data_IF_619086119400
#
_entry.id   IF_619086119400
#
_cell.length_a   1.000
_cell.length_b   1.000
_cell.length_c   1.000
_cell.angle_alpha   90.00
_cell.angle_beta   90.00
_cell.angle_gamma   90.00
#
_symmetry.space_group_name_H-M   'P 1'
#
loop_
_entity.id
_entity.type
_entity.pdbx_description
1 polymer ?
#
# COMPACT_ATOMS: atom_id res chain seq x y z
N UNK A 1 31.38 44.28 -37.23
CA UNK A 1 31.56 43.23 -37.97
C UNK A 1 31.99 41.58 -37.22
N UNK A 2 33.49 41.46 -37.14
CA UNK A 2 33.94 40.73 -37.07
C UNK A 2 33.63 40.14 -35.41
N UNK A 3 33.57 41.10 -34.34
CA UNK A 3 32.80 40.44 -33.02
C UNK A 3 31.33 40.27 -32.80
N UNK A 4 30.45 40.47 -33.86
CA UNK A 4 29.39 39.95 -33.63
C UNK A 4 29.05 39.02 -34.49
N UNK A 5 29.69 38.52 -34.92
CA UNK A 5 29.94 37.21 -36.21
C UNK A 5 30.83 35.83 -35.23
N UNK A 6 31.45 36.27 -34.46
CA UNK A 6 32.49 35.84 -33.58
C UNK A 6 31.30 35.76 -32.15
N UNK A 7 30.12 36.46 -31.65
CA UNK A 7 29.26 36.02 -31.15
C UNK A 7 28.07 34.65 -31.74
N UNK A 8 28.05 35.22 -32.86
CA UNK A 8 26.93 34.14 -33.49
C UNK A 8 27.57 33.12 -33.47
N UNK A 9 28.88 33.01 -33.80
CA UNK A 9 29.35 31.41 -34.16
C UNK A 9 29.28 30.78 -33.23
N UNK A 10 29.37 31.37 -31.83
CA UNK A 10 30.01 30.92 -30.42
C UNK A 10 28.56 30.60 -30.23
N UNK A 11 27.47 30.95 -30.51
CA UNK A 11 25.87 30.82 -29.92
C UNK A 11 25.60 30.07 -30.27
N UNK A 12 25.66 29.37 -31.49
CA UNK A 12 25.20 28.33 -32.24
C UNK A 12 26.12 26.96 -31.99
N UNK A 13 27.64 26.80 -31.63
CA UNK A 13 28.24 26.23 -31.40
C UNK A 13 27.41 25.70 -29.71
N UNK A 14 26.93 26.26 -29.05
CA UNK A 14 27.14 25.74 -27.73
C UNK A 14 25.06 25.04 -27.91
N UNK A 15 24.26 25.98 -28.62
CA UNK A 15 22.84 24.76 -29.33
C UNK A 15 22.74 23.79 -29.98
N UNK A 16 23.93 23.68 -30.74
CA UNK A 16 23.85 22.89 -31.76
C UNK A 16 24.73 21.56 -31.52
N UNK A 17 25.67 21.84 -30.34
CA UNK A 17 26.94 20.58 -30.17
C UNK A 17 26.70 20.40 -28.36
N UNK A 18 26.42 21.41 -27.46
CA UNK A 18 26.39 21.31 -26.20
C UNK A 18 24.21 20.64 -25.76
N UNK A 19 23.70 21.53 -26.37
CA UNK A 19 22.28 20.88 -26.43
C UNK A 19 21.41 19.59 -26.30
N UNK A 20 22.40 19.20 -27.29
CA UNK A 20 22.55 17.47 -27.76
C UNK A 20 23.21 16.64 -26.92
N UNK A 21 24.16 17.09 -26.45
CA UNK A 21 25.31 16.10 -25.71
C UNK A 21 24.62 16.22 -24.57
N UNK A 22 23.97 17.30 -23.85
CA UNK A 22 22.89 16.78 -22.50
C UNK A 22 21.49 16.43 -22.58
N UNK A 23 21.11 16.31 -23.77
CA UNK A 23 19.82 15.42 -24.32
C UNK A 23 20.18 14.01 -24.39
N UNK A 24 21.30 13.71 -25.06
CA UNK A 24 21.96 12.52 -25.42
C UNK A 24 22.52 11.79 -24.34
N UNK A 25 22.77 12.59 -23.26
CA UNK A 25 23.74 11.85 -22.11
C UNK A 25 25.07 11.40 -22.25
N UNK A 26 25.88 11.77 -23.09
CA UNK A 26 27.07 11.55 -23.67
C UNK A 26 28.20 11.90 -22.47
N UNK A 27 28.27 10.74 -21.58
CA UNK A 27 29.24 11.00 -20.33
C UNK A 27 30.84 10.83 -20.78
N UNK A 28 31.52 12.16 -21.22
CA UNK A 28 32.80 12.23 -21.70
C UNK A 28 33.63 12.29 -20.50
N UNK A 29 33.18 11.44 -19.13
CA UNK A 29 34.21 11.18 -18.22
C UNK A 29 34.17 9.58 -17.91
N UNK A 30 35.70 9.45 -18.59
CA UNK A 30 36.31 8.34 -18.37
C UNK A 30 36.65 7.52 -17.02
N UNK A 31 35.48 7.66 -15.97
CA UNK A 31 35.27 6.87 -14.99
C UNK A 31 34.02 5.42 -15.23
N UNK A 32 34.87 4.14 -15.44
CA UNK A 32 34.06 3.02 -15.69
C UNK A 32 33.23 2.72 -14.46
N UNK A 33 32.04 2.40 -14.49
CA UNK A 33 31.28 1.94 -13.52
C UNK A 33 31.64 1.78 -12.33
N UNK A 34 31.63 2.85 -11.16
CA UNK A 34 31.87 2.41 -9.57
C UNK A 34 30.15 2.33 -9.58
N UNK A 35 29.93 0.69 -9.38
CA UNK A 35 29.10 0.24 -8.68
C UNK A 35 29.12 0.93 -7.33
N UNK A 36 28.09 2.35 -7.17
CA UNK A 36 27.94 2.81 -5.55
C UNK A 36 27.91 1.47 -5.07
N UNK A 37 29.07 0.87 -4.04
CA UNK A 37 28.94 0.34 -3.02
C UNK A 37 28.69 1.95 -1.89
N UNK A 38 27.26 1.91 -1.96
CA UNK A 38 27.19 2.35 -0.52
C UNK A 38 27.70 1.44 0.48
N UNK A 39 28.29 1.84 1.08
CA UNK A 39 28.92 1.05 2.73
C UNK A 39 27.58 0.93 3.30
N UNK A 40 27.31 -0.44 2.98
CA UNK A 40 26.29 -1.25 4.04
C UNK A 40 26.95 -0.29 5.64
N UNK A 41 26.18 0.45 6.26
CA UNK A 41 26.97 0.02 7.34
C UNK A 41 27.21 -1.41 8.03
N UNK A 42 27.57 -1.67 8.75
CA UNK A 42 28.16 -3.20 9.52
C UNK A 42 26.63 -3.22 10.36
N UNK A 43 25.95 -2.59 10.85
CA UNK A 43 25.31 -2.54 11.76
C UNK A 43 23.70 -2.40 11.07
N UNK A 44 23.41 -2.65 9.86
CA UNK A 44 22.01 -2.84 9.06
C UNK A 44 21.39 -4.04 9.05
N UNK A 45 20.86 -3.97 9.46
CA UNK A 45 20.37 -6.04 9.35
C UNK A 45 19.82 -5.64 8.04
N UNK A 46 20.25 -6.91 7.12
CA UNK A 46 19.98 -7.11 5.81
C UNK A 46 18.51 -8.30 5.74
N UNK A 47 17.84 -7.53 4.42
CA UNK A 47 16.54 -8.69 3.96
C UNK A 47 16.85 -9.00 2.90
N UNK A 48 16.29 -10.10 2.12
CA UNK A 48 16.05 -11.24 1.22
C UNK A 48 14.93 -10.84 0.35
N UNK A 49 15.02 -9.64 -0.63
CA UNK A 49 13.69 -9.08 -1.19
C UNK A 49 13.42 -10.26 -2.63
N UNK A 50 12.55 -10.74 -2.56
CA UNK A 50 12.07 -11.21 -4.41
C UNK A 50 11.34 -10.27 -4.82
N UNK A 51 12.13 -9.61 -5.94
CA UNK A 51 11.50 -8.62 -6.81
C UNK A 51 10.52 -9.12 -8.24
N UNK A 52 9.34 -9.10 -7.91
CA UNK A 52 8.67 -10.05 -8.81
C UNK A 52 8.51 -9.52 -10.07
N UNK A 53 8.72 -8.64 -10.71
CA UNK A 53 8.69 -8.04 -12.21
C UNK A 53 10.11 -8.40 -12.67
N UNK A 54 11.05 -8.86 -12.09
CA UNK A 54 12.06 -9.31 -12.69
C UNK A 54 12.65 -10.93 -11.93
N UNK A 55 11.77 -11.27 -11.60
CA UNK A 55 12.06 -12.89 -10.94
C UNK A 55 13.24 -13.09 -10.72
N UNK A 56 13.51 -11.80 -9.80
CA UNK A 56 14.90 -12.14 -8.96
C UNK A 56 14.92 -11.86 -7.21
N UNK A 57 15.80 -12.68 -6.75
CA UNK A 57 16.33 -12.32 -5.21
C UNK A 57 17.39 -11.11 -5.22
N UNK A 58 17.32 -10.12 -4.34
CA UNK A 58 18.37 -9.11 -3.60
C UNK A 58 18.62 -8.87 -2.38
N UNK A 59 19.88 -9.25 -1.67
CA UNK A 59 19.94 -8.87 -0.77
C UNK A 59 19.99 -6.82 -0.89
N UNK A 60 19.40 -6.41 0.27
CA UNK A 60 19.10 -4.99 0.87
C UNK A 60 19.52 -4.78 2.44
N UNK A 61 19.50 -3.73 2.84
CA UNK A 61 19.30 -3.27 4.22
C UNK A 61 17.73 -2.73 4.41
N UNK A 62 17.13 -3.53 5.65
CA UNK A 62 15.97 -3.46 6.04
C UNK A 62 15.47 -2.36 5.96
N UNK A 63 16.25 -0.99 5.89
CA UNK A 63 15.50 0.47 6.50
C UNK A 63 15.63 0.58 4.71
N UNK A 64 16.84 0.42 3.48
CA UNK A 64 16.29 1.07 2.63
C UNK A 64 15.14 0.11 1.95
N UNK A 65 15.11 -1.02 2.09
CA UNK A 65 13.72 -2.23 1.90
C UNK A 65 11.86 -0.89 2.41
N UNK A 66 12.72 -0.67 3.47
CA UNK A 66 11.34 -0.20 4.54
C UNK A 66 11.08 1.34 3.49
N UNK A 67 12.23 2.68 2.92
CA UNK A 67 11.86 3.54 2.46
C UNK A 67 11.34 2.81 1.04
N UNK A 68 11.59 1.81 0.36
CA UNK A 68 10.77 1.91 -0.88
C UNK A 68 9.28 1.48 -0.70
N UNK A 69 9.05 0.47 0.32
CA UNK A 69 7.52 0.08 1.52
C UNK A 69 6.79 1.94 1.26
N UNK A 70 7.41 2.54 2.28
CA UNK A 70 6.59 3.59 2.66
C UNK A 70 6.40 4.44 1.30
N UNK A 71 7.41 4.19 0.59
CA UNK A 71 7.38 5.61 -0.47
C UNK A 71 6.02 4.68 -1.65
N UNK A 72 5.39 3.58 -1.86
CA UNK A 72 4.85 2.76 -2.47
C UNK A 72 2.97 2.97 -1.49
N UNK A 73 3.69 2.48 -0.45
CA UNK A 73 2.27 2.24 0.32
C UNK A 73 1.66 4.02 0.85
N UNK A 74 2.09 4.82 0.88
CA UNK A 74 1.65 6.22 1.82
C UNK A 74 1.92 7.38 0.52
N UNK A 75 0.90 8.26 0.71
CA UNK A 75 1.03 9.11 -0.43
C UNK A 75 2.27 9.93 1.04
N UNK A 76 3.53 10.65 -0.25
CA UNK A 76 4.67 11.32 0.82
C UNK A 76 4.26 12.59 1.30
N UNK A 77 3.08 13.39 0.79
CA UNK A 77 2.78 14.51 1.26
C UNK A 77 2.26 14.32 3.08
N UNK A 78 2.15 13.27 3.13
CA UNK A 78 1.28 12.59 4.22
C UNK A 78 2.28 13.39 5.39
N UNK A 79 1.78 13.79 6.74
CA UNK A 79 2.21 13.93 7.70
C UNK A 79 3.73 13.12 7.99
N UNK A 80 4.64 13.66 8.67
CA UNK A 80 6.22 13.05 9.09
C UNK A 80 5.24 12.10 9.97
N UNK A 81 4.75 11.89 11.32
CA UNK A 81 4.23 10.98 12.16
C UNK A 81 3.62 9.87 11.57
N UNK A 82 2.47 10.40 10.64
CA UNK A 82 1.91 9.31 9.73
C UNK A 82 3.18 8.50 9.03
N UNK A 83 4.07 8.86 8.00
CA UNK A 83 5.26 8.39 7.43
C UNK A 83 5.77 7.21 8.87
N UNK A 84 6.11 7.79 9.70
CA UNK A 84 6.99 6.70 10.53
C UNK A 84 5.80 5.68 10.98
N UNK A 85 4.81 5.91 11.55
CA UNK A 85 3.84 5.01 11.83
C UNK A 85 3.83 3.64 10.63
N UNK A 86 3.74 4.18 9.70
CA UNK A 86 3.82 3.45 8.15
C UNK A 86 5.30 2.54 8.44
N UNK A 87 6.24 3.12 8.38
CA UNK A 87 7.88 3.07 8.66
C UNK A 87 7.63 1.91 9.86
N UNK A 88 7.15 1.64 10.32
CA UNK A 88 7.07 0.61 12.26
C UNK A 88 5.93 -0.21 11.55
N UNK A 89 5.33 -0.18 10.63
CA UNK A 89 4.41 -1.07 10.05
C UNK A 89 4.88 -2.36 9.25
N UNK A 90 5.63 -1.46 7.74
CA UNK A 90 6.15 -2.43 7.31
C UNK A 90 7.21 -3.22 7.85
N UNK A 91 8.36 -2.09 8.70
CA UNK A 91 9.68 -2.93 9.13
C UNK A 91 9.10 -4.18 10.07
N UNK A 92 7.98 -4.31 10.60
CA UNK A 92 7.18 -5.49 11.62
C UNK A 92 6.87 -6.20 10.69
N UNK A 93 6.10 -5.95 9.58
CA UNK A 93 5.85 -6.69 8.60
C UNK A 93 7.07 -8.00 7.79
N UNK A 94 7.99 -6.74 7.66
CA UNK A 94 9.35 -7.61 6.99
C UNK A 94 10.01 -8.56 8.18
N UNK A 95 10.12 -7.85 8.98
CA UNK A 95 10.52 -8.73 10.65
C UNK A 95 10.13 -10.03 10.58
N UNK A 96 8.86 -9.71 10.49
CA UNK A 96 7.83 -10.97 11.22
C UNK A 96 7.89 -12.31 10.07
N UNK A 97 8.26 -11.82 8.99
CA UNK A 97 8.52 -12.65 7.96
C UNK A 97 10.35 -13.43 7.59
N UNK A 98 10.96 -12.40 8.18
CA UNK A 98 12.41 -12.58 7.86
C UNK A 98 13.06 -13.91 8.90
N UNK A 99 13.86 -15.10 7.92
CA UNK A 99 14.05 -15.80 8.86
C UNK A 99 15.48 -15.96 10.00
N UNK A 100 15.94 -14.57 9.45
CA UNK A 100 16.92 -14.59 11.02
C UNK A 100 16.33 -13.71 12.31
N UNK A 101 14.95 -13.31 12.13
CA UNK A 101 14.12 -13.62 13.07
C UNK A 101 13.20 -14.52 13.43
N UNK A 102 13.29 -15.71 12.87
CA UNK A 102 12.06 -17.11 13.17
C UNK A 102 11.09 -16.98 12.21
N UNK A 103 10.86 -16.08 11.11
CA UNK A 103 10.04 -15.97 10.27
C UNK A 103 9.97 -17.22 9.30
N UNK A 104 9.15 -17.22 8.64
CA UNK A 104 9.18 -18.74 7.21
C UNK A 104 10.04 -18.03 6.05
N UNK A 105 9.95 -16.64 5.84
CA UNK A 105 9.85 -16.56 4.48
C UNK A 105 8.95 -16.83 3.45
N UNK A 106 9.10 -16.56 2.25
CA UNK A 106 8.29 -16.85 1.47
C UNK A 106 8.33 -18.67 0.78
N UNK A 107 7.20 -19.01 0.66
CA UNK A 107 7.24 -20.77 0.55
C UNK A 107 7.09 -20.89 -0.42
N UNK A 108 6.70 -20.01 -1.52
CA UNK A 108 6.94 -20.14 -2.91
C UNK A 108 8.10 -19.83 -3.71
N UNK A 109 9.16 -18.71 -3.14
CA UNK A 109 10.27 -18.41 -3.20
C UNK A 109 11.39 -18.59 -2.36
N UNK A 110 11.87 -19.80 -2.31
CA UNK A 110 12.88 -20.37 -0.91
C UNK A 110 13.93 -19.21 -1.19
N UNK A 111 14.19 -18.88 -0.09
CA UNK A 111 15.31 -18.06 -0.35
C UNK A 111 15.30 -16.31 0.18
N UNK A 112 14.12 -16.11 -0.20
CA UNK A 112 13.36 -14.48 -0.26
C UNK A 112 12.40 -14.54 1.31
N UNK A 113 12.64 -13.20 2.20
CA UNK A 113 11.75 -12.97 3.09
C UNK A 113 10.37 -12.47 3.16
N UNK A 114 10.85 -11.60 2.26
CA UNK A 114 9.57 -10.86 1.14
C UNK A 114 9.46 -10.48 -0.22
N UNK A 115 8.33 -10.39 -0.88
CA UNK A 115 7.90 -9.87 -2.45
C UNK A 115 7.79 -8.44 -2.43
N UNK A 116 7.68 -7.97 -3.29
CA UNK A 116 7.54 -6.97 -3.78
C UNK A 116 6.03 -6.71 -4.72
N UNK A 117 5.55 -8.04 -4.66
CA UNK A 117 3.75 -7.75 -5.12
C UNK A 117 3.34 -7.61 -4.01
N UNK A 118 2.49 -6.77 -3.95
CA UNK A 118 1.52 -6.57 -2.98
C UNK A 118 0.16 -7.14 -2.63
N UNK A 119 0.06 -8.11 -3.76
CA UNK A 119 -0.69 -9.64 -3.52
C UNK A 119 -0.34 -10.57 -2.30
N UNK A 120 0.88 -10.54 -2.20
CA UNK A 120 2.20 -11.40 -1.79
C UNK A 120 2.16 -11.00 -0.17
N UNK A 121 2.86 -9.92 -0.69
CA UNK A 121 3.52 -8.96 0.62
C UNK A 121 3.14 -7.43 0.40
N UNK A 122 3.96 -7.07 0.53
CA UNK A 122 4.06 -5.15 0.33
C UNK A 122 4.23 -4.70 -1.07
N UNK A 123 3.50 -3.49 -1.12
CA UNK A 123 4.06 -2.30 -2.44
C UNK A 123 5.55 -2.35 -1.87
N UNK A 124 6.23 -1.82 -3.17
CA UNK A 124 7.59 -1.58 -3.33
C UNK A 124 7.89 -1.14 -4.11
N UNK A 125 8.56 0.18 -4.22
CA UNK A 125 9.01 1.62 -5.48
C UNK A 125 10.20 1.47 -5.53
N UNK A 126 11.56 1.02 -6.49
CA UNK A 126 12.66 1.25 -6.52
C UNK A 126 12.96 3.07 -6.99
N UNK A 127 13.81 3.77 -6.83
CA UNK A 127 14.34 4.84 -7.42
C UNK A 127 14.03 5.54 -8.39
N UNK A 128 13.86 4.32 -9.53
CA UNK A 128 13.32 4.69 -11.34
C UNK A 128 12.13 4.91 -10.91
N UNK A 129 11.16 3.95 -10.42
CA UNK A 129 9.81 4.15 -10.60
C UNK A 129 9.67 5.34 -10.20
N UNK A 130 9.94 6.04 -9.18
CA UNK A 130 9.72 7.03 -7.78
C UNK A 130 10.28 8.50 -8.48
N UNK A 131 10.72 8.38 -9.23
CA UNK A 131 11.87 9.26 -10.20
C UNK A 131 10.68 9.85 -11.21
N UNK A 132 9.97 8.28 -11.81
CA UNK A 132 8.91 8.74 -12.56
C UNK A 132 7.89 9.15 -11.99
N UNK A 133 7.43 8.60 -10.91
CA UNK A 133 6.25 9.10 -10.41
C UNK A 133 6.11 10.26 -9.80
N UNK A 134 7.28 11.22 -9.38
CA UNK A 134 7.04 12.21 -8.35
C UNK A 134 7.69 13.13 -9.65
N UNK A 135 8.25 12.85 -10.53
CA UNK A 135 9.32 13.91 -11.85
C UNK A 135 10.46 14.14 -10.81
N UNK A 136 11.38 15.12 -11.40
CA UNK A 136 12.71 15.60 -11.05
C UNK A 136 12.78 16.91 -9.95
N UNK A 137 11.79 17.52 -9.64
CA UNK A 137 11.03 18.32 -9.02
C UNK A 137 10.67 18.26 -7.12
N UNK A 138 9.77 16.95 -7.56
CA UNK A 138 9.26 16.62 -6.28
C UNK A 138 10.00 15.60 -5.70
N UNK A 139 10.84 14.26 -6.46
CA UNK A 139 11.57 13.34 -5.74
C UNK A 139 12.56 13.63 -4.65
N UNK A 140 13.24 14.52 -4.86
CA UNK A 140 14.62 14.73 -4.02
C UNK A 140 13.49 15.48 -2.14
N UNK A 141 12.64 16.18 -2.46
CA UNK A 141 11.75 16.61 -1.25
C UNK A 141 11.06 15.54 -0.68
N UNK A 142 10.37 14.18 -1.42
CA UNK A 142 9.05 13.21 -0.89
C UNK A 142 10.36 12.13 -0.61
N UNK A 143 11.52 11.87 -1.00
CA UNK A 143 12.40 11.16 -1.14
C UNK A 143 13.20 11.48 0.26
N UNK A 144 13.82 12.73 0.45
CA UNK A 144 14.33 13.45 1.73
C UNK A 144 13.12 13.30 3.11
N UNK A 145 12.20 13.72 2.85
CA UNK A 145 10.44 13.42 3.86
C UNK A 145 10.44 12.26 4.41
N UNK A 146 10.56 10.95 3.14
CA UNK A 146 10.12 9.66 3.53
C UNK A 146 12.20 8.93 4.87
N UNK A 147 12.96 9.27 3.97
CA UNK A 147 13.88 8.92 4.53
C UNK A 147 14.19 9.04 5.96
N UNK A 148 14.14 10.53 6.21
CA UNK A 148 14.15 10.84 7.26
C UNK A 148 12.94 10.04 8.23
N UNK A 149 11.47 9.95 7.90
CA UNK A 149 10.89 9.38 8.89
C UNK A 149 11.73 7.99 9.33
N UNK A 150 11.83 6.81 8.59
CA UNK A 150 12.48 6.13 8.02
C UNK A 150 13.29 6.10 8.96
N UNK A 151 14.53 6.43 8.68
CA UNK A 151 15.53 6.92 9.94
C UNK A 151 15.43 7.33 11.24
N UNK A 152 14.12 8.41 11.66
CA UNK A 152 14.11 8.44 12.69
C UNK A 152 13.35 7.46 13.82
N UNK A 153 12.69 6.27 12.93
CA UNK A 153 12.11 5.16 13.71
C UNK A 153 13.39 3.72 13.48
N UNK A 154 14.67 4.01 13.14
CA UNK A 154 15.43 2.92 12.51
C UNK A 154 15.04 2.04 13.68
N UNK A 155 15.01 0.54 13.37
CA UNK A 155 14.95 -0.31 13.69
C UNK A 155 14.02 -0.70 14.51
N UNK A 156 12.70 0.18 14.82
CA UNK A 156 11.52 0.14 15.65
C UNK A 156 10.47 -0.64 15.32
N UNK A 157 10.20 -1.86 15.58
CA UNK A 157 8.97 -2.65 15.36
C UNK A 157 7.78 -2.41 16.45
N UNK A 158 6.44 -2.78 16.01
CA UNK A 158 5.47 -3.17 17.00
C UNK A 158 5.50 -4.83 17.47
N UNK A 159 5.28 -5.14 18.72
CA UNK A 159 5.84 -5.97 19.11
C UNK A 159 3.90 -6.18 20.06
N UNK A 160 3.75 -7.34 20.37
CA UNK A 160 2.80 -8.25 21.17
C UNK A 160 3.64 -9.56 22.07
N UNK A 161 3.01 -9.47 23.18
CA UNK A 161 3.65 -10.09 24.45
C UNK A 161 4.96 -11.17 23.85
N UNK A 162 6.40 -10.09 23.72
CA UNK A 162 7.71 -9.78 22.73
C UNK A 162 7.98 -10.37 21.73
N UNK A 163 6.81 -10.81 20.72
CA UNK A 163 6.66 -11.23 19.12
C UNK A 163 6.11 -10.47 17.92
N UNK A 164 6.86 -10.47 17.23
CA UNK A 164 6.41 -9.41 15.84
C UNK A 164 5.03 -9.17 15.91
N UNK A 165 4.33 -8.34 15.61
CA UNK A 165 2.74 -8.64 15.23
C UNK A 165 2.34 -8.43 13.94
N UNK A 166 1.54 -9.45 13.45
CA UNK A 166 0.86 -8.96 12.20
C UNK A 166 0.29 -7.36 11.97
N UNK A 167 1.78 -6.96 11.47
CA UNK A 167 1.14 -5.16 11.39
C UNK A 167 0.50 -4.85 9.91
N UNK A 168 -0.84 -5.57 10.04
CA UNK A 168 -1.62 -5.08 9.28
C UNK A 168 -2.08 -3.34 8.75
N UNK A 169 -2.48 -3.07 7.88
CA UNK A 169 -2.84 -1.83 7.50
C UNK A 169 -3.35 -1.50 5.87
N UNK A 170 -4.59 -0.51 5.86
CA UNK A 170 -5.41 -0.37 4.60
C UNK A 170 -5.51 1.00 4.69
N UNK A 171 -5.92 1.27 3.27
CA UNK A 171 -6.28 3.15 3.32
C UNK A 171 -6.96 3.71 3.43
N UNK A 172 -8.64 3.14 3.87
CA UNK A 172 -9.47 3.94 4.28
C UNK A 172 -10.39 2.86 4.42
N UNK A 173 -10.71 3.28 6.35
CA UNK A 173 -11.47 2.32 7.03
C UNK A 173 -13.41 2.57 6.91
N UNK A 174 -13.67 3.46 6.51
CA UNK A 174 -14.98 4.10 7.17
C UNK A 174 -14.89 4.44 8.24
N UNK A 175 -15.88 4.24 9.30
CA UNK A 175 -16.34 4.86 10.36
C UNK A 175 -15.70 3.97 11.42
N UNK A 176 -15.12 2.83 11.54
CA UNK A 176 -14.45 1.78 12.26
C UNK A 176 -13.22 0.82 11.10
N UNK A 177 -12.26 0.56 11.56
CA UNK A 177 -11.57 -0.57 11.35
C UNK A 177 -12.16 -1.78 11.43
N UNK A 178 -12.12 -3.07 11.05
CA UNK A 178 -12.32 -4.81 11.45
C UNK A 178 -11.46 -5.36 12.08
N UNK A 179 -12.19 -5.99 13.03
CA UNK A 179 -11.08 -7.22 13.62
C UNK A 179 -10.88 -8.00 12.38
N UNK A 180 -9.52 -8.26 13.07
CA UNK A 180 -8.93 -9.84 12.13
C UNK A 180 -10.45 -11.20 12.16
N UNK A 181 -10.79 -11.70 13.28
CA UNK A 181 -11.83 -12.27 13.21
C UNK A 181 -12.94 -12.09 12.25
N UNK A 182 -13.83 -10.80 12.21
CA UNK A 182 -14.66 -10.34 11.37
C UNK A 182 -14.21 -10.69 10.25
N UNK A 183 -12.88 -10.56 9.42
CA UNK A 183 -12.42 -10.48 8.24
C UNK A 183 -11.74 -11.59 7.88
N UNK A 184 -11.24 -13.22 8.45
CA UNK A 184 -10.09 -13.91 8.14
C UNK A 184 -11.02 -15.12 9.03
N UNK A 185 -11.82 -14.80 10.32
CA UNK A 185 -12.03 -15.67 11.33
C UNK A 185 -11.02 -15.40 11.97
N UNK A 186 -9.66 -15.57 12.24
CA UNK A 186 -8.85 -15.44 13.42
C UNK A 186 -8.74 -14.17 13.97
N UNK A 187 -8.32 -14.80 15.78
CA UNK A 187 -8.11 -13.70 16.45
C UNK A 187 -7.26 -13.12 17.22
N UNK A 188 -6.70 -12.08 16.69
CA UNK A 188 -5.61 -11.36 17.44
C UNK A 188 -5.16 -10.59 18.10
N UNK A 189 -5.36 -10.39 19.39
CA UNK A 189 -5.85 -9.68 20.72
C UNK A 189 -5.34 -7.94 20.31
N UNK A 190 -4.09 -7.89 18.99
CA UNK A 190 -3.85 -6.59 18.90
C UNK A 190 -4.68 -6.14 17.54
N UNK A 191 -5.45 -6.93 16.84
CA UNK A 191 -5.98 -6.24 15.95
C UNK A 191 -7.57 -6.47 16.01
N UNK A 192 -8.36 -5.28 16.60
CA UNK A 192 -9.28 -5.77 17.21
C UNK A 192 -9.94 -4.23 16.43
N UNK A 193 -11.39 -3.65 16.41
CA UNK A 193 -12.32 -2.71 15.39
C UNK A 193 -12.05 -1.72 16.70
N UNK A 194 -11.80 -0.59 15.79
CA UNK A 194 -11.31 0.66 16.38
C UNK A 194 -12.22 1.76 15.62
N UNK A 195 -12.37 3.41 16.22
CA UNK A 195 -12.97 4.50 15.68
C UNK A 195 -11.82 4.93 14.65
N UNK A 196 -12.47 5.39 13.30
CA UNK A 196 -11.35 5.80 12.30
C UNK A 196 -12.27 7.42 11.84
N UNK A 197 -12.86 7.84 12.81
CA UNK A 197 -13.24 9.28 12.22
C UNK A 197 -12.44 10.69 11.13
N UNK A 198 -11.20 10.00 10.71
CA UNK A 198 -10.77 11.23 10.02
C UNK A 198 -10.34 10.91 9.05
N UNK A 199 -10.74 9.46 8.84
CA UNK A 199 -10.33 8.85 7.03
C UNK A 199 -11.46 9.61 6.29
N UNK A 200 -12.77 10.30 6.77
CA UNK A 200 -13.86 10.87 5.80
C UNK A 200 -13.20 11.79 5.12
N UNK A 201 -12.08 12.66 5.23
CA UNK A 201 -11.42 13.18 4.18
C UNK A 201 -10.78 12.67 3.07
N UNK A 202 -10.97 11.74 3.37
CA UNK A 202 -10.00 10.80 2.07
C UNK A 202 -10.80 10.83 1.28
N UNK A 203 -9.69 11.42 -0.01
CA UNK A 203 -10.67 11.48 -1.83
C UNK A 203 -10.99 9.79 -1.92
N UNK A 204 -10.46 8.74 -1.18
CA UNK A 204 -10.74 7.56 -1.14
C UNK A 204 -12.04 6.82 -0.48
N UNK A 205 -12.64 7.33 0.07
CA UNK A 205 -13.82 6.78 1.41
C UNK A 205 -14.84 6.56 0.48
N UNK A 206 -15.24 7.33 -0.07
CA UNK A 206 -16.50 6.15 -1.06
C UNK A 206 -15.90 6.15 -2.70
N UNK A 207 -16.60 5.35 -2.87
CA UNK A 207 -16.25 5.16 -4.59
C UNK A 207 -18.03 4.57 -5.10
N UNK A 208 -17.98 4.37 -6.65
CA UNK A 208 -19.29 4.06 -6.57
C UNK A 208 -19.18 3.49 -8.40
N UNK A 209 -19.82 1.83 -8.23
CA UNK A 209 -19.03 1.59 -9.29
C UNK A 209 -20.82 0.47 -10.10
N UNK A 210 -21.04 0.75 -11.27
CA UNK A 210 -22.20 0.54 -12.17
C UNK A 210 -21.67 -0.56 -12.94
N UNK A 211 -22.16 -1.82 -13.41
CA UNK A 211 -22.14 -2.79 -13.82
C UNK A 211 -23.53 -3.04 -14.60
N UNK A 212 -23.32 -3.56 -16.19
CA UNK A 212 -24.28 -4.66 -16.93
C UNK A 212 -24.65 -5.90 -16.18
N UNK A 213 -25.85 -6.55 -16.38
CA UNK A 213 -26.35 -7.54 -15.65
C UNK A 213 -25.58 -8.60 -16.24
N UNK A 214 -25.21 -8.63 -17.73
CA UNK A 214 -24.31 -9.55 -17.84
C UNK A 214 -22.85 -9.56 -17.51
N UNK A 215 -21.87 -8.13 -16.88
CA UNK A 215 -20.52 -8.35 -16.69
C UNK A 215 -21.11 -9.06 -15.29
N UNK A 216 -21.72 -8.94 -14.74
CA UNK A 216 -21.88 -9.51 -13.12
C UNK A 216 -22.04 -10.97 -13.42
N UNK A 217 -23.13 -10.95 -14.27
CA UNK A 217 -23.11 -12.61 -14.07
C UNK A 217 -21.51 -13.29 -14.84
N UNK A 218 -20.54 -12.80 -16.01
CA UNK A 218 -19.54 -13.42 -16.63
C UNK A 218 -18.79 -12.92 -15.41
N UNK A 219 -18.97 -12.38 -14.78
CA UNK A 219 -18.01 -12.20 -13.14
C UNK A 219 -17.97 -13.22 -12.16
N UNK A 220 -19.31 -13.73 -11.60
CA UNK A 220 -20.03 -14.42 -10.84
C UNK A 220 -19.97 -16.02 -11.36
N UNK A 221 -20.36 -15.98 -12.23
CA UNK A 221 -20.45 -17.26 -12.84
C UNK A 221 -21.74 -17.19 -13.27
N UNK A 222 -22.25 -18.16 -14.89
CA UNK A 222 -23.75 -18.66 -15.00
C UNK A 222 -24.82 -19.06 -14.21
N UNK A 223 -24.37 -19.75 -13.34
CA UNK A 223 -24.93 -20.20 -12.25
C UNK A 223 -25.26 -19.35 -11.34
N UNK A 224 -24.88 -17.34 -11.41
CA UNK A 224 -25.50 -17.11 -10.24
C UNK A 224 -26.92 -16.37 -10.76
N UNK A 225 -27.34 -16.85 -11.92
CA UNK A 225 -28.57 -16.82 -12.47
C UNK A 225 -29.05 -15.11 -12.54
N UNK A 226 -28.60 -14.34 -12.79
CA UNK A 226 -28.71 -12.90 -12.23
C UNK A 226 -30.05 -12.13 -13.48
N UNK A 227 -29.66 -12.57 -15.21
CA UNK A 227 -30.42 -12.39 -15.95
C UNK A 227 -31.70 -12.69 -15.68
N UNK A 228 -31.57 -14.26 -15.13
CA UNK A 228 -32.85 -14.99 -15.22
C UNK A 228 -33.75 -14.38 -13.76
N UNK A 229 -32.72 -13.91 -12.53
CA UNK A 229 -34.03 -13.21 -11.52
C UNK A 229 -34.62 -11.74 -11.88
N UNK A 230 -33.82 -11.18 -12.72
CA UNK A 230 -34.22 -10.43 -13.46
C UNK A 230 -35.56 -10.33 -14.74
N UNK A 231 -35.27 -11.30 -14.88
CA UNK A 231 -36.31 -11.65 -16.15
C UNK A 231 -37.88 -11.56 -15.42
N UNK A 232 -38.03 -13.12 -14.44
CA UNK A 232 -38.96 -13.11 -13.73
C UNK A 232 -39.32 -11.95 -12.85
N UNK A 233 -38.78 -10.84 -12.63
CA UNK A 233 -40.08 -10.11 -11.90
C UNK A 233 -39.33 -9.77 -10.40
N UNK A 234 -37.94 -11.01 -10.45
CA UNK A 234 -37.64 -10.50 -8.45
C UNK A 234 -36.75 -9.08 -8.54
N UNK A 235 -37.22 -8.46 -8.12
CA UNK A 235 -36.61 -7.03 -8.06
C UNK A 235 -35.48 -6.68 -6.56
N UNK A 236 -35.23 -8.40 -5.96
CA UNK A 236 -34.61 -8.81 -4.91
C UNK A 236 -33.17 -9.29 -4.99
N UNK A 237 -32.53 -8.95 -6.54
CA UNK A 237 -31.79 -9.71 -7.25
C UNK A 237 -30.52 -9.24 -6.20
N UNK A 238 -30.09 -8.42 -5.17
CA UNK A 238 -29.17 -8.05 -4.49
C UNK A 238 -29.88 -8.14 -2.86
N UNK A 239 -29.38 -8.45 -2.08
CA UNK A 239 -29.67 -8.70 -0.87
C UNK A 239 -28.37 -8.62 0.21
N UNK A 240 -28.23 -7.87 0.61
CA UNK A 240 -27.17 -8.25 2.15
C UNK A 240 -27.68 -9.11 3.34
N UNK A 241 -27.28 -10.38 3.62
CA UNK A 241 -27.72 -11.43 4.67
C UNK A 241 -27.22 -10.73 5.83
N UNK A 242 -25.84 -10.84 5.95
CA UNK A 242 -25.16 -10.33 7.53
C UNK A 242 -23.79 -9.28 6.99
N UNK A 243 -24.28 -8.62 8.17
CA UNK A 243 -22.71 -7.90 7.97
C UNK A 243 -22.31 -7.94 9.51
N UNK A 244 -20.73 -8.17 9.29
CA UNK A 244 -20.26 -7.83 10.60
C UNK A 244 -20.12 -6.27 11.36
N UNK A 245 -19.85 -6.09 12.57
CA UNK A 245 -19.77 -5.87 13.81
C UNK A 245 -19.11 -4.27 13.21
N UNK A 246 -18.33 -4.35 12.47
CA UNK A 246 -17.62 -2.83 11.39
C UNK A 246 -18.38 -2.41 10.52
N UNK A 247 -19.72 -3.50 9.82
CA UNK A 247 -20.85 -2.62 9.05
C UNK A 247 -20.40 -2.93 7.13
N UNK A 248 -19.21 -4.28 7.67
CA UNK A 248 -18.94 -4.84 6.09
C UNK A 248 -19.57 -6.53 5.93
N UNK A 249 -19.95 -6.33 4.55
CA UNK A 249 -20.61 -7.39 4.27
C UNK A 249 -19.85 -8.58 4.48
N UNK A 250 -20.63 -9.80 5.42
CA UNK A 250 -19.82 -10.58 5.89
C UNK A 250 -20.73 -11.72 4.96
N UNK A 251 -22.27 -12.03 4.35
CA UNK A 251 -22.80 -12.81 2.93
C UNK A 251 -23.53 -11.55 2.43
N UNK A 252 -23.85 -12.07 1.07
CA UNK A 252 -24.92 -11.23 0.19
C UNK A 252 -25.31 -12.56 -0.68
N UNK A 253 -26.25 -12.13 -0.91
CA UNK A 253 -27.30 -13.01 -2.10
C UNK A 253 -27.24 -12.02 -3.15
N UNK A 254 -27.07 -12.81 -4.25
CA UNK A 254 -27.74 -12.12 -5.64
C UNK A 254 -27.81 -13.25 -6.27
N UNK A 255 -28.71 -12.67 -7.34
CA UNK A 255 -29.51 -13.95 -7.94
C UNK A 255 -30.06 -14.73 -7.13
N UNK A 256 -29.25 -15.89 -7.94
CA UNK A 256 -29.36 -17.55 -7.13
C UNK A 256 -28.76 -17.66 -5.73
N UNK A 257 -27.18 -16.97 -5.71
CA UNK A 257 -26.06 -17.28 -5.04
C UNK A 257 -26.42 -16.79 -3.79
N UNK A 258 -25.57 -17.24 -2.80
CA UNK A 258 -25.08 -16.55 -1.70
C UNK A 258 -23.30 -16.84 -1.83
N UNK A 259 -22.92 -15.52 -1.60
CA UNK A 259 -21.38 -15.56 -0.99
C UNK A 259 -20.90 -14.86 -0.23
N UNK A 260 -20.00 -14.92 -0.08
CA UNK A 260 -19.05 -13.70 0.57
C UNK A 260 -18.69 -12.57 0.17
N UNK A 261 -18.91 -10.84 0.72
CA UNK A 261 -18.74 -10.23 0.58
C UNK A 261 -17.21 -9.61 0.06
N UNK A 262 -16.15 -10.66 0.51
CA UNK A 262 -14.94 -10.87 -0.05
C UNK A 262 -14.70 -11.27 -1.22
N UNK A 263 -15.71 -12.29 -1.42
CA UNK A 263 -15.46 -12.86 -3.31
C UNK A 263 -16.05 -12.18 -3.78
N UNK A 264 -17.64 -11.09 -3.63
CA UNK A 264 -17.92 -10.31 -4.07
C UNK A 264 -17.30 -9.00 -4.47
N UNK A 265 -15.89 -8.82 -3.63
CA UNK A 265 -15.25 -7.62 -3.36
C UNK A 265 -14.24 -7.96 -4.40
N UNK A 266 -13.32 -9.40 -4.50
CA UNK A 266 -12.35 -9.96 -5.45
C UNK A 266 -13.10 -9.65 -6.83
N UNK A 267 -14.21 -10.52 -6.99
CA UNK A 267 -14.94 -10.73 -8.87
C UNK A 267 -15.19 -9.13 -9.11
N UNK A 268 -15.97 -8.49 -8.20
CA UNK A 268 -16.47 -6.61 -9.14
C UNK A 268 -15.22 -5.94 -8.99
N UNK A 269 -13.78 -6.47 -8.33
CA UNK A 269 -12.96 -5.58 -7.81
C UNK A 269 -13.53 -4.29 -7.13
N UNK A 270 -14.26 -4.32 -6.14
CA UNK A 270 -14.45 -3.24 -5.32
C UNK A 270 -13.72 -2.76 -4.20
N UNK A 271 -13.78 -1.35 -3.88
CA UNK A 271 -13.04 -1.19 -2.90
C UNK A 271 -12.60 -1.62 -1.39
N UNK A 272 -13.81 -1.88 -1.25
CA UNK A 272 -13.80 -2.65 0.46
C UNK A 272 -15.10 -3.59 0.19
N UNK A 273 -15.00 -4.50 1.13
CA UNK A 273 -16.16 -5.15 1.61
C UNK A 273 -17.81 -4.41 2.38
N UNK A 274 -17.28 -2.87 2.62
CA UNK A 274 -18.50 -2.58 3.33
C UNK A 274 -19.12 -1.56 2.00
N UNK A 275 -20.28 -2.36 1.45
CA UNK A 275 -21.01 -1.18 0.23
C UNK A 275 -22.29 -1.95 0.40
N UNK A 276 -23.10 -1.13 -0.59
CA UNK A 276 -24.23 -1.59 -0.62
C UNK A 276 -24.39 -1.87 -2.14
N UNK A 277 -25.70 -2.59 -2.72
CA UNK A 277 -25.90 -2.77 -3.38
C UNK A 277 -27.51 -2.51 -4.14
N UNK A 278 -27.84 -1.81 -5.26
CA UNK A 278 -29.14 -1.53 -5.98
C UNK A 278 -28.86 -2.02 -7.23
N UNK A 279 -30.37 -2.16 -7.57
CA UNK A 279 -30.21 -2.44 -9.32
C UNK A 279 -31.31 -1.29 -9.89
N UNK A 280 -30.60 -0.30 -10.85
CA UNK A 280 -31.00 0.51 -11.10
C UNK A 280 -31.24 0.55 -12.50
N UNK A 281 -32.70 0.70 -13.09
CA UNK A 281 -32.99 -0.14 -14.66
C UNK A 281 -32.15 -1.37 -15.14
N UNK A 282 -31.02 -1.21 -16.34
CA UNK A 282 -30.51 -2.44 -16.32
C UNK A 282 -28.81 -2.79 -15.87
N UNK A 283 -28.94 -1.66 -14.71
CA UNK A 283 -27.25 -1.75 -14.08
C UNK A 283 -27.46 -2.29 -12.35
N UNK A 284 -26.87 -2.69 -12.33
CA UNK A 284 -26.28 -3.05 -10.93
C UNK A 284 -25.50 -1.72 -10.22
N UNK A 285 -25.65 -1.42 -9.00
CA UNK A 285 -25.03 -0.37 -8.66
C UNK A 285 -24.36 -0.54 -7.46
N UNK A 286 -22.97 -0.82 -7.68
CA UNK A 286 -22.29 -1.06 -6.06
C UNK A 286 -21.67 0.70 -5.79
N UNK A 287 -22.58 0.62 -4.39
CA UNK A 287 -21.66 2.40 -3.34
C UNK A 287 -20.93 1.29 -2.03
N UNK A 288 -19.59 1.77 -2.74
CA UNK A 288 -18.75 1.44 -1.46
C UNK A 288 -18.28 2.29 -0.11
N UNK A 289 -17.40 2.16 1.04
CA UNK A 289 -17.14 3.07 1.56
C UNK A 289 -15.68 2.49 2.18
N UNK A 290 -14.82 3.38 1.94
CA UNK A 290 -13.57 2.88 2.63
C UNK A 290 -12.50 2.18 1.74
N UNK A 291 -11.48 1.75 1.57
CA UNK A 291 -10.39 1.25 0.66
C UNK A 291 -9.11 0.35 0.88
N UNK A 292 -9.51 -0.82 0.84
CA UNK A 292 -9.03 -1.86 1.25
C UNK A 292 -9.78 -3.00 2.37
N UNK A 293 -8.91 -4.13 2.84
CA UNK A 293 -9.54 -4.94 3.82
C UNK A 293 -9.97 -4.30 5.58
N UNK A 294 -9.48 -3.21 6.01
CA UNK A 294 -10.55 -2.69 7.23
C UNK A 294 -9.94 -3.20 8.09
N UNK A 295 -8.52 -3.75 8.77
CA UNK A 295 -8.03 -4.05 9.55
C UNK A 295 -6.68 -3.92 9.99
N UNK A 296 -6.33 -3.01 10.90
CA UNK A 296 -5.12 -2.72 11.94
C UNK A 296 -5.16 -1.08 11.38
N UNK A 297 -4.02 -0.68 10.87
CA UNK A 297 -3.60 0.73 10.63
C UNK A 297 -4.13 1.77 9.42
N UNK A 298 -5.16 2.26 9.77
CA UNK A 298 -6.10 3.17 8.58
C UNK A 298 -4.77 3.89 8.05
N UNK A 299 -4.26 4.45 6.71
CA UNK A 299 -3.15 5.44 6.15
C UNK A 299 -4.15 6.63 6.47
N UNK A 300 -5.26 7.10 6.20
CA UNK A 300 -5.86 8.10 6.01
C UNK A 300 -6.25 8.27 7.53
N UNK A 301 -6.32 7.53 8.14
CA UNK A 301 -6.62 7.49 9.58
C UNK A 301 -5.60 8.53 10.55
N UNK A 302 -4.29 7.43 10.26
CA UNK A 302 -2.87 8.03 10.91
C UNK A 302 -2.48 9.22 10.30
N UNK A 303 -2.89 9.83 9.04
CA UNK A 303 -2.72 11.35 8.80
C UNK A 303 -3.91 12.25 9.68
N UNK A 304 -4.70 11.60 9.67
CA UNK A 304 -5.39 12.57 9.96
C UNK A 304 -5.21 13.21 11.88
N UNK A 305 -4.83 11.55 12.70
CA UNK A 305 -4.21 11.86 13.57
C UNK A 305 -2.95 12.77 14.02
N UNK A 306 -2.12 12.32 13.01
CA UNK A 306 -0.96 12.93 12.85
C UNK A 306 -1.16 14.65 12.73
N UNK A 307 -2.14 15.45 11.98
CA UNK A 307 -2.70 16.69 11.52
C UNK A 307 -3.41 16.70 13.00
N UNK A 308 -3.82 16.16 14.12
CA UNK A 308 -3.89 16.89 15.16
C UNK A 308 -2.88 16.64 16.58
N UNK A 309 -1.57 16.63 15.54
CA UNK A 309 -0.88 16.35 16.26
C UNK A 309 -0.21 15.27 18.08
N UNK A 310 -0.79 14.28 16.78
CA UNK A 310 -0.47 13.21 18.02
C UNK A 310 0.53 12.03 17.37
N UNK A 311 1.69 12.01 17.65
CA UNK A 311 3.36 11.02 17.24
C UNK A 311 2.76 9.95 16.70
N UNK A 312 3.98 9.43 16.11
CA UNK A 312 3.49 7.83 15.47
C UNK A 312 3.05 6.65 16.93
N UNK A 313 3.58 6.87 17.77
CA UNK A 313 3.65 6.02 19.11
C UNK A 313 1.96 5.44 19.61
N UNK A 314 1.51 7.23 19.59
CA UNK A 314 -0.02 7.13 20.10
C UNK A 314 -0.59 7.00 18.51
N UNK A 315 -0.46 6.99 17.32
CA UNK A 315 -1.17 5.91 15.98
C UNK A 315 -0.96 4.88 16.20
N UNK A 316 0.24 3.84 16.14
CA UNK A 316 0.41 2.91 16.18
C UNK A 316 -0.40 2.19 17.70
N UNK A 317 -0.38 2.62 18.92
CA UNK A 317 -0.71 2.21 20.11
C UNK A 317 -2.51 2.48 19.82
N UNK A 318 -3.34 3.23 18.91
CA UNK A 318 -4.55 3.63 18.55
C UNK A 318 -4.92 2.19 17.90
N UNK A 319 -4.17 2.44 16.38
CA UNK A 319 -4.76 1.07 15.56
C UNK A 319 -4.36 -0.50 15.99
N UNK A 320 -3.27 -0.56 16.92
CA UNK A 320 -2.59 -2.05 17.83
C UNK A 320 -3.22 -2.26 18.91
N UNK A 321 -4.01 -2.99 19.33
CA UNK A 321 -4.27 -2.68 20.69
C UNK A 321 -3.46 -3.36 21.59
N UNK A 322 -2.97 -2.90 22.85
CA UNK A 322 -2.33 -3.36 23.53
C UNK A 322 -0.89 -4.01 23.16
N UNK A 323 -0.28 -2.87 22.28
CA UNK A 323 1.19 -3.17 21.84
C UNK A 323 2.52 -2.54 22.31
N UNK A 324 3.63 -3.20 22.36
CA UNK A 324 4.65 -1.93 22.53
C UNK A 324 5.48 -1.70 20.88
N UNK A 325 6.46 -1.39 21.19
CA UNK A 325 7.70 -0.81 20.29
C UNK A 325 8.76 -0.98 20.70
N UNK A 326 9.87 -1.82 20.34
CA UNK A 326 10.49 -2.57 20.86
C UNK A 326 11.59 -2.22 19.44
N UNK A 327 12.90 -1.42 19.50
CA UNK A 327 14.20 -1.54 18.56
C UNK A 327 14.98 -3.16 18.84
N UNK A 328 15.07 -3.43 17.81
CA UNK A 328 15.24 -4.71 17.09
C UNK A 328 17.09 -4.46 16.79
N UNK A 329 18.07 -3.27 16.94
CA UNK A 329 19.69 -2.89 17.02
C UNK A 329 19.98 -2.67 18.30
N UNK A 330 19.47 -3.14 19.37
CA UNK A 330 19.83 -2.66 20.62
C UNK A 330 19.28 -1.46 21.25
N UNK A 331 19.38 -1.38 22.48
CA UNK A 331 19.28 0.47 23.28
C UNK A 331 20.66 1.08 24.05
#
# INVERSE_FOLDING_TARGET
MKKLLAFTVTLVIIMVIIIPAIVVGVDLSGKGERSSNKKVNNEDVAIHVYLHEQDKIVTMSLEEYVKGVVAAEMPAEFEPEALKAQALAARTYAVKNMVAFGGSGLADKPGADVSTDHRQSQAWQNEIQLKAKWGPFNYERYWSKITKAVDETRGEIIIYEGEPINALFHSTSGDKTASAREVWGFDYPYLQSVACRWDQKSPRYTDTKEFALNDIEQRLGADAGVIAAVQSGDNSIVRILNLTDSGRVDKVRIGSKTITGALMREKLELRSTNFSAELKGDKMIFKTVGYGHGVGLCQYGANGMAKEGQDYRKIITYYYTGVAIKNILGS
#
